data_IF_145475991514
#
_entry.id   IF_145475991514
#
_cell.length_a   1.000
_cell.length_b   1.000
_cell.length_c   1.000
_cell.angle_alpha   90.00
_cell.angle_beta   90.00
_cell.angle_gamma   90.00
#
_symmetry.space_group_name_H-M   'P 1'
#
loop_
_entity.id
_entity.type
_entity.pdbx_description
1 polymer ?
#
# COMPACT_ATOMS: atom_id res chain seq x y z
N UNK A 1 47.56 -27.73 6.56
CA UNK A 1 46.41 -28.13 5.69
C UNK A 1 45.80 -28.12 6.67
N UNK A 2 44.66 -26.84 6.92
CA UNK A 2 43.65 -26.21 7.55
C UNK A 2 41.89 -26.31 6.58
N UNK A 3 41.34 -27.57 6.47
CA UNK A 3 39.80 -27.48 5.79
C UNK A 3 38.74 -26.60 6.52
N UNK A 4 38.79 -25.75 5.42
CA UNK A 4 37.80 -24.43 5.55
C UNK A 4 36.40 -25.37 5.25
N UNK A 5 35.55 -24.57 5.93
CA UNK A 5 34.21 -25.28 6.51
C UNK A 5 33.00 -24.58 5.65
N UNK A 6 32.58 -25.53 4.14
CA UNK A 6 31.74 -24.26 3.68
C UNK A 6 30.32 -24.19 3.92
N UNK A 7 29.76 -23.97 5.85
CA UNK A 7 28.40 -24.20 6.02
C UNK A 7 28.03 -22.78 6.71
N UNK A 8 28.71 -21.77 6.13
CA UNK A 8 27.79 -20.36 6.53
C UNK A 8 26.91 -20.08 5.48
N UNK A 9 26.20 -20.96 4.69
CA UNK A 9 24.73 -20.47 4.15
C UNK A 9 23.79 -19.64 5.07
N UNK A 10 24.43 -18.10 4.73
CA UNK A 10 23.20 -17.12 5.35
C UNK A 10 21.82 -17.01 4.92
N UNK A 11 20.81 -17.93 5.59
CA UNK A 11 19.48 -17.51 5.29
C UNK A 11 19.25 -16.41 4.89
N UNK A 12 19.41 -15.79 4.06
CA UNK A 12 18.49 -14.41 3.84
C UNK A 12 17.13 -14.36 4.07
N UNK A 13 16.83 -14.29 5.30
CA UNK A 13 15.57 -13.79 6.05
C UNK A 13 14.30 -13.30 5.22
N UNK A 14 13.39 -13.86 4.87
CA UNK A 14 12.45 -13.29 3.79
C UNK A 14 11.82 -12.40 4.49
N UNK A 15 12.10 -11.00 4.16
CA UNK A 15 11.69 -9.87 3.84
C UNK A 15 10.12 -10.02 3.81
N UNK A 16 9.36 -10.85 3.23
CA UNK A 16 7.85 -10.57 3.28
C UNK A 16 7.70 -11.86 3.97
N UNK A 17 6.80 -11.94 5.04
CA UNK A 17 6.08 -13.30 5.46
C UNK A 17 4.87 -14.12 4.68
N UNK A 18 5.16 -15.30 5.01
CA UNK A 18 4.08 -16.25 4.06
C UNK A 18 3.42 -16.22 4.42
N UNK A 19 2.14 -15.93 3.27
CA UNK A 19 0.66 -15.59 3.75
C UNK A 19 -0.05 -16.82 3.10
N UNK A 20 -0.81 -18.15 4.14
CA UNK A 20 -1.19 -18.84 3.54
C UNK A 20 -2.49 -18.89 3.04
N UNK A 21 -2.64 -20.11 2.15
CA UNK A 21 -3.75 -19.70 1.48
C UNK A 21 -5.12 -19.85 2.17
N UNK A 22 -6.14 -19.03 2.29
CA UNK A 22 -7.25 -18.99 2.43
C UNK A 22 -8.90 -19.33 2.10
N UNK A 23 -8.27 -20.15 1.07
CA UNK A 23 -9.61 -21.43 0.60
C UNK A 23 -10.06 -22.27 1.51
N UNK A 24 -11.35 -22.31 2.15
CA UNK A 24 -11.95 -23.49 3.13
C UNK A 24 -13.24 -23.41 2.24
N UNK A 25 -13.34 -24.66 1.63
CA UNK A 25 -14.86 -24.78 1.22
C UNK A 25 -15.91 -25.54 2.10
N UNK A 26 -15.54 -25.96 2.98
CA UNK A 26 -16.48 -25.94 3.77
C UNK A 26 -17.07 -24.56 4.50
N UNK A 27 -16.39 -23.86 5.12
CA UNK A 27 -16.64 -22.18 5.50
C UNK A 27 -17.43 -21.42 4.10
N UNK A 28 -16.72 -21.66 3.04
CA UNK A 28 -17.56 -21.27 1.70
C UNK A 28 -19.04 -21.29 2.01
N UNK A 29 -19.59 -23.22 1.73
CA UNK A 29 -20.68 -23.27 1.38
C UNK A 29 -21.29 -23.51 2.54
N UNK A 30 -20.75 -22.90 4.13
CA UNK A 30 -21.81 -22.49 5.08
C UNK A 30 -22.09 -21.27 5.12
N UNK A 31 -20.89 -20.31 4.58
CA UNK A 31 -21.48 -18.77 4.57
C UNK A 31 -22.71 -18.80 3.40
N UNK A 32 -22.54 -19.49 2.06
CA UNK A 32 -23.37 -19.47 1.12
C UNK A 32 -25.11 -20.06 1.37
N UNK A 33 -24.77 -20.92 2.36
CA UNK A 33 -26.37 -21.46 2.62
C UNK A 33 -26.95 -20.53 3.48
N UNK A 34 -26.36 -19.75 4.52
CA UNK A 34 -26.81 -18.98 5.53
C UNK A 34 -27.17 -17.51 4.82
N UNK A 35 -26.24 -17.39 3.19
CA UNK A 35 -27.56 -16.09 2.40
C UNK A 35 -28.02 -16.72 2.07
N UNK A 36 -28.25 -18.15 1.22
CA UNK A 36 -29.97 -18.26 0.36
C UNK A 36 -30.86 -18.65 1.65
N UNK A 37 -30.44 -18.89 2.83
CA UNK A 37 -31.82 -18.70 3.95
C UNK A 37 -32.26 -17.45 4.10
N UNK A 38 -32.10 -16.23 3.58
CA UNK A 38 -32.23 -15.12 4.14
C UNK A 38 -33.92 -14.98 3.28
N UNK A 39 -34.97 -14.39 3.41
CA UNK A 39 -35.76 -14.18 2.92
C UNK A 39 -35.68 -13.19 1.88
N UNK A 40 -35.09 -13.53 0.59
CA UNK A 40 -34.80 -12.41 -0.31
C UNK A 40 -34.43 -13.24 -1.84
N UNK A 41 -34.50 -13.16 -2.78
CA UNK A 41 -33.98 -13.62 -4.11
C UNK A 41 -32.66 -14.29 -3.76
N UNK A 42 -32.68 -15.30 -4.19
CA UNK A 42 -30.87 -15.74 -4.51
C UNK A 42 -30.77 -15.09 -5.44
N UNK A 43 -29.11 -14.42 -5.64
CA UNK A 43 -28.26 -13.81 -5.96
C UNK A 43 -28.45 -11.87 -6.23
N UNK A 44 -29.61 -11.81 -5.42
CA UNK A 44 -30.40 -10.67 -5.29
C UNK A 44 -29.16 -9.58 -4.73
N UNK A 45 -28.01 -9.78 -3.78
CA UNK A 45 -26.81 -9.14 -3.22
C UNK A 45 -25.69 -8.94 -4.32
N UNK A 46 -25.99 -9.75 -5.66
CA UNK A 46 -25.06 -9.40 -6.33
C UNK A 46 -23.50 -10.23 -5.88
N UNK A 47 -22.90 -9.17 -6.48
CA UNK A 47 -20.85 -9.21 -5.50
C UNK A 47 -20.74 -9.30 -4.38
N UNK A 48 -22.16 -8.41 -3.63
CA UNK A 48 -22.02 -8.66 -2.02
C UNK A 48 -22.04 -10.02 -1.65
N UNK A 49 -22.48 -10.81 -2.49
CA UNK A 49 -22.60 -12.52 -1.97
C UNK A 49 -21.48 -12.60 -1.59
N UNK A 50 -20.88 -12.75 -3.01
CA UNK A 50 -18.93 -13.50 -2.90
C UNK A 50 -17.88 -12.74 -2.52
N UNK A 51 -18.47 -11.46 -1.95
CA UNK A 51 -17.62 -10.86 -0.90
C UNK A 51 -17.59 -11.02 0.29
N UNK A 52 -19.06 -11.25 1.03
CA UNK A 52 -18.98 -12.35 2.26
C UNK A 52 -18.24 -13.46 2.34
N UNK A 53 -18.44 -14.06 1.27
CA UNK A 53 -17.79 -15.74 1.49
C UNK A 53 -16.23 -15.40 1.71
N UNK A 54 -15.63 -14.64 0.76
CA UNK A 54 -14.39 -14.22 0.81
C UNK A 54 -13.72 -13.82 1.94
N UNK A 55 -14.69 -12.59 2.48
CA UNK A 55 -14.14 -12.30 3.80
C UNK A 55 -14.36 -12.69 4.74
N UNK A 56 -15.31 -14.04 4.82
CA UNK A 56 -15.72 -15.76 5.43
C UNK A 56 -14.61 -16.08 5.61
N UNK A 57 -14.10 -16.83 4.90
CA UNK A 57 -12.90 -17.26 4.68
C UNK A 57 -11.64 -16.50 5.06
N UNK A 58 -11.31 -15.30 4.71
CA UNK A 58 -10.27 -14.55 4.85
C UNK A 58 -10.26 -14.90 6.99
N UNK A 59 -11.22 -14.01 7.49
CA UNK A 59 -11.35 -13.70 8.78
C UNK A 59 -11.83 -15.41 9.44
N UNK A 60 -11.70 -16.12 9.25
CA UNK A 60 -12.17 -17.50 9.39
C UNK A 60 -13.59 -17.58 10.26
N UNK A 61 -14.56 -17.23 9.60
CA UNK A 61 -15.69 -17.04 10.23
C UNK A 61 -16.92 -16.88 9.67
N UNK A 62 -18.07 -17.48 9.79
CA UNK A 62 -19.44 -17.55 9.12
C UNK A 62 -20.06 -16.17 9.12
N UNK A 63 -19.30 -15.32 10.39
CA UNK A 63 -20.56 -14.14 10.22
C UNK A 63 -19.04 -12.70 10.21
N UNK A 64 -18.78 -12.59 9.33
CA UNK A 64 -18.06 -11.91 8.93
C UNK A 64 -18.12 -10.38 9.69
N UNK A 65 -17.49 -9.65 10.06
CA UNK A 65 -17.24 -8.06 10.54
C UNK A 65 -15.39 -7.54 10.48
N UNK A 66 -15.99 -6.29 9.63
CA UNK A 66 -14.87 -5.31 9.67
C UNK A 66 -15.00 -4.98 10.88
N UNK A 67 -13.26 -4.99 11.47
CA UNK A 67 -13.66 -4.37 13.08
C UNK A 67 -12.05 -3.15 12.79
N UNK A 68 -12.43 -2.23 12.84
CA UNK A 68 -11.62 -1.06 13.54
C UNK A 68 -10.49 -1.19 12.05
N UNK A 69 -11.15 -0.87 10.79
CA UNK A 69 -10.92 -0.25 9.84
C UNK A 69 -9.98 1.03 9.17
N UNK A 70 -8.56 0.40 8.82
CA UNK A 70 -7.66 2.10 9.10
C UNK A 70 -7.14 1.83 7.39
N UNK A 71 -7.92 3.04 7.09
CA UNK A 71 -7.13 3.68 6.15
C UNK A 71 -5.58 4.08 6.00
N UNK A 72 -4.19 3.51 5.75
CA UNK A 72 -3.46 3.14 5.79
C UNK A 72 -2.48 3.64 4.74
N UNK A 73 -2.37 5.36 4.29
CA UNK A 73 -1.74 6.11 3.68
C UNK A 73 -0.03 6.20 3.62
N UNK A 74 0.76 5.73 2.55
CA UNK A 74 2.27 5.72 2.83
C UNK A 74 2.84 7.12 1.88
N UNK A 75 3.18 8.31 2.44
CA UNK A 75 3.98 8.75 1.79
C UNK A 75 5.19 9.45 1.12
N UNK A 76 5.57 9.51 0.32
CA UNK A 76 6.98 9.69 -0.09
C UNK A 76 7.77 10.17 -1.06
N UNK A 77 8.75 11.51 -1.15
CA UNK A 77 8.96 11.44 -2.27
C UNK A 77 10.08 10.76 -3.32
N UNK A 78 9.90 11.50 -4.45
CA UNK A 78 11.02 10.43 -5.76
C UNK A 78 12.04 11.44 -6.25
N UNK A 79 13.49 11.33 -6.26
CA UNK A 79 14.41 11.74 -7.28
C UNK A 79 14.04 12.28 -8.48
N UNK A 80 13.13 11.39 -8.79
CA UNK A 80 12.71 11.43 -10.87
C UNK A 80 11.96 12.72 -11.32
N UNK A 81 11.43 13.10 -9.94
CA UNK A 81 10.77 14.45 -10.58
C UNK A 81 11.15 15.68 -10.88
N UNK A 82 12.92 15.33 -10.19
CA UNK A 82 13.58 16.47 -10.95
C UNK A 82 13.49 16.53 -12.83
N UNK A 83 13.66 15.57 -12.91
CA UNK A 83 12.90 15.04 -14.18
C UNK A 83 11.82 15.47 -15.53
N UNK A 84 10.71 15.89 -14.26
CA UNK A 84 10.20 17.02 -14.75
C UNK A 84 8.90 15.53 -15.43
N UNK A 85 9.24 14.87 -14.48
CA UNK A 85 7.35 13.80 -14.81
C UNK A 85 6.18 13.59 -14.21
N UNK A 86 6.45 15.38 -13.24
CA UNK A 86 5.67 15.68 -12.80
C UNK A 86 5.27 17.30 -12.93
N UNK A 87 3.51 17.94 -13.37
CA UNK A 87 3.45 19.36 -13.68
C UNK A 87 3.59 19.78 -12.57
N UNK A 88 3.52 19.09 -11.00
CA UNK A 88 4.00 19.99 -9.73
C UNK A 88 4.94 19.42 -8.68
N UNK A 89 5.78 20.34 -8.25
CA UNK A 89 6.54 20.25 -7.36
C UNK A 89 6.74 19.14 -6.18
N UNK A 90 7.74 18.76 -5.39
CA UNK A 90 7.79 17.89 -4.33
C UNK A 90 6.98 18.42 -3.16
N UNK A 91 7.12 19.81 -2.75
CA UNK A 91 6.68 20.60 -1.88
C UNK A 91 5.02 20.30 -1.53
N UNK A 92 4.25 19.95 -2.81
CA UNK A 92 3.07 19.89 -2.80
C UNK A 92 3.15 18.48 -1.78
N UNK A 93 3.64 17.45 -1.92
CA UNK A 93 3.52 15.89 -1.06
C UNK A 93 3.20 16.39 0.44
N UNK A 94 3.87 17.86 1.08
CA UNK A 94 3.90 17.74 2.31
C UNK A 94 2.46 18.23 2.87
N UNK A 95 2.20 19.77 1.73
CA UNK A 95 1.06 20.07 1.67
C UNK A 95 -0.31 19.16 1.95
N UNK A 96 -0.21 18.45 0.84
CA UNK A 96 -1.46 17.37 1.12
C UNK A 96 -1.15 16.34 2.30
N UNK A 97 0.00 15.87 2.88
CA UNK A 97 -0.28 15.11 3.99
C UNK A 97 -0.93 16.04 5.27
N UNK A 98 -0.26 17.34 5.18
CA UNK A 98 -1.06 18.35 6.10
C UNK A 98 -2.55 18.36 6.03
N UNK A 99 -3.00 18.52 4.63
CA UNK A 99 -4.35 18.22 4.18
C UNK A 99 -4.89 17.29 5.02
N UNK A 100 -4.67 15.80 4.13
CA UNK A 100 -5.18 14.58 5.01
C UNK A 100 -5.57 14.72 6.10
N UNK A 101 -4.46 14.89 6.79
CA UNK A 101 -4.12 15.10 8.76
C UNK A 101 -5.45 16.13 9.20
N UNK A 102 -5.10 17.22 8.54
CA UNK A 102 -6.25 18.02 9.12
C UNK A 102 -7.82 17.85 8.74
N UNK A 103 -8.22 16.59 8.38
CA UNK A 103 -9.32 15.89 7.72
C UNK A 103 -10.29 16.83 6.59
N UNK A 104 -9.18 17.67 5.50
CA UNK A 104 -10.03 18.43 4.56
C UNK A 104 -9.42 17.79 2.98
N UNK A 105 -8.96 16.55 2.99
CA UNK A 105 -8.52 16.02 1.75
C UNK A 105 -10.18 15.10 1.64
N UNK A 106 -10.50 14.66 0.07
CA UNK A 106 -11.62 13.65 0.30
C UNK A 106 -10.94 12.53 0.79
N UNK A 107 -9.95 11.73 0.56
CA UNK A 107 -9.62 10.21 1.79
C UNK A 107 -10.47 10.67 2.97
N UNK A 108 -10.03 11.80 3.55
CA UNK A 108 -10.42 11.91 4.99
C UNK A 108 -11.50 11.74 5.43
N UNK A 109 -12.67 12.70 4.63
CA UNK A 109 -14.13 13.18 4.21
C UNK A 109 -14.46 11.61 4.29
N UNK A 110 -13.91 11.16 3.20
CA UNK A 110 -14.71 9.17 2.83
C UNK A 110 -14.58 8.88 4.23
N UNK A 111 -13.34 8.92 5.02
CA UNK A 111 -12.87 7.86 5.91
C UNK A 111 -13.94 8.13 7.16
N UNK A 112 -13.79 9.61 7.33
CA UNK A 112 -14.81 10.22 8.36
C UNK A 112 -16.63 9.18 8.19
N UNK A 113 -17.30 9.80 7.05
CA UNK A 113 -18.40 9.42 6.99
C UNK A 113 -18.43 7.62 6.74
N UNK A 114 -17.58 7.05 6.66
CA UNK A 114 -17.54 5.64 6.46
C UNK A 114 -17.11 4.83 7.73
N UNK A 115 -16.44 5.50 8.91
CA UNK A 115 -16.21 5.29 10.24
C UNK A 115 -14.53 4.60 10.03
N UNK A 116 -14.04 5.08 9.17
CA UNK A 116 -12.86 4.65 8.95
C UNK A 116 -11.75 5.21 9.56
N UNK A 117 -10.70 4.82 10.41
CA UNK A 117 -8.96 5.67 10.71
C UNK A 117 -8.42 5.85 9.80
N UNK A 118 -7.73 6.97 9.87
CA UNK A 118 -6.69 7.41 8.93
C UNK A 118 -5.97 7.26 9.63
N UNK A 119 -4.72 6.84 8.85
CA UNK A 119 -3.26 6.61 9.50
C UNK A 119 -2.55 7.24 8.44
N UNK A 120 -1.11 8.29 8.29
CA UNK A 120 -0.53 8.94 7.06
C UNK A 120 0.77 8.42 7.78
N UNK A 121 1.45 7.66 6.81
CA UNK A 121 3.04 7.23 7.08
C UNK A 121 3.85 8.12 6.47
N UNK A 122 4.88 8.53 6.87
CA UNK A 122 6.25 9.26 6.24
C UNK A 122 7.28 8.47 5.94
N UNK A 123 7.04 7.46 4.55
CA UNK A 123 7.92 6.91 4.21
C UNK A 123 9.17 7.74 3.98
N UNK A 124 9.33 8.47 3.98
CA UNK A 124 10.73 9.54 3.21
C UNK A 124 9.85 11.01 2.47
N UNK A 125 9.22 11.84 2.45
CA UNK A 125 9.04 12.65 2.23
C UNK A 125 10.56 14.06 2.25
N UNK A 126 10.53 14.77 1.15
CA UNK A 126 11.63 16.04 1.27
C UNK A 126 11.48 16.82 2.66
N UNK A 127 10.34 17.47 2.84
CA UNK A 127 10.35 18.14 3.34
C UNK A 127 9.23 17.82 4.89
N UNK A 128 9.78 17.10 6.02
CA UNK A 128 8.88 16.46 6.62
C UNK A 128 8.01 16.87 7.63
N UNK A 129 6.73 16.59 7.93
CA UNK A 129 5.78 17.44 9.05
C UNK A 129 6.44 17.03 10.18
N UNK A 130 6.30 17.81 11.53
CA UNK A 130 6.86 17.24 12.73
C UNK A 130 5.28 16.47 13.38
N UNK A 131 5.89 15.85 14.28
CA UNK A 131 5.39 14.58 15.06
C UNK A 131 3.66 15.28 15.34
N UNK A 132 2.66 15.10 15.17
CA UNK A 132 1.36 15.09 15.15
C UNK A 132 -0.05 13.77 15.00
N UNK A 133 -0.63 13.86 15.54
CA UNK A 133 -1.87 12.77 15.97
C UNK A 133 -2.05 12.48 14.21
N UNK A 134 -2.20 11.03 14.20
CA UNK A 134 -2.27 10.52 12.87
C UNK A 134 -1.03 10.16 12.08
N UNK A 135 0.17 10.98 12.40
CA UNK A 135 1.66 10.96 11.62
C UNK A 135 2.07 9.54 12.46
N UNK A 136 2.79 8.75 11.29
CA UNK A 136 3.91 8.17 11.66
C UNK A 136 5.21 8.15 11.26
N UNK A 137 6.13 7.89 11.81
CA UNK A 137 7.32 8.35 10.98
C UNK A 137 8.25 7.12 10.46
N UNK A 138 8.33 6.73 9.49
CA UNK A 138 8.82 5.58 9.00
C UNK A 138 9.61 5.87 7.83
N UNK A 139 10.41 7.13 8.14
CA UNK A 139 11.29 7.26 6.82
C UNK A 139 12.95 6.79 6.62
N UNK A 140 12.84 6.40 5.48
CA UNK A 140 14.17 5.55 4.83
C UNK A 140 15.32 6.46 4.30
N UNK A 141 14.76 8.21 4.33
CA UNK A 141 15.64 9.11 3.53
C UNK A 141 14.99 9.75 3.31
N UNK A 142 15.44 11.41 3.13
CA UNK A 142 14.95 12.31 2.28
C UNK A 142 14.10 12.50 0.66
N UNK A 143 13.26 11.26 0.61
CA UNK A 143 12.75 11.10 -0.67
C UNK A 143 14.19 9.73 -1.26
N UNK A 144 13.52 9.01 -2.51
CA UNK A 144 14.45 8.29 -3.36
C UNK A 144 15.69 9.16 -3.78
N UNK A 145 16.67 8.60 -4.50
CA UNK A 145 17.36 8.89 -5.52
C UNK A 145 16.58 9.04 -6.69
N UNK A 146 17.37 9.77 -7.53
CA UNK A 146 17.15 9.95 -9.28
C UNK A 146 17.32 8.99 -9.82
N UNK A 147 15.96 7.76 -10.03
CA UNK A 147 16.19 6.56 -10.68
C UNK A 147 16.86 6.74 -12.28
N UNK A 148 16.82 7.67 -12.62
CA UNK A 148 17.84 7.56 -14.47
C UNK A 148 18.84 8.08 -13.69
N UNK A 149 19.55 8.69 -13.09
CA UNK A 149 20.75 8.63 -12.70
C UNK A 149 21.73 7.58 -11.83
N UNK A 150 21.05 6.90 -10.72
CA UNK A 150 21.19 5.98 -10.10
C UNK A 150 20.29 5.44 -9.28
N UNK A 151 20.66 3.84 -9.05
CA UNK A 151 19.68 3.49 -8.57
C UNK A 151 18.81 4.15 -7.03
N UNK A 152 17.43 4.23 -7.80
CA UNK A 152 16.62 4.92 -6.72
C UNK A 152 16.29 4.59 -5.08
N UNK A 153 17.10 3.49 -4.40
CA UNK A 153 17.20 3.03 -3.11
C UNK A 153 18.75 2.20 -3.19
N UNK A 154 19.16 1.97 -1.84
CA UNK A 154 20.21 1.19 -1.79
C UNK A 154 19.23 -0.49 -1.50
N UNK A 155 19.98 -1.69 -1.41
CA UNK A 155 19.23 -2.96 -0.59
C UNK A 155 19.20 -2.33 0.70
N UNK A 156 19.48 -1.51 1.37
CA UNK A 156 19.55 -1.92 2.72
C UNK A 156 18.04 -0.81 3.30
N UNK A 157 18.16 0.23 2.24
CA UNK A 157 17.08 1.16 2.10
C UNK A 157 15.63 0.75 1.56
N UNK A 158 16.04 -0.25 0.47
CA UNK A 158 14.55 -1.19 0.21
C UNK A 158 14.04 -2.38 1.34
N UNK A 159 15.48 -2.91 1.78
CA UNK A 159 15.07 -4.43 2.90
C UNK A 159 14.25 -2.96 4.35
N UNK A 160 14.69 -1.81 4.84
CA UNK A 160 14.05 -1.33 5.81
C UNK A 160 12.76 -0.57 5.19
N UNK A 161 12.42 -0.15 4.16
CA UNK A 161 11.17 -0.07 3.91
C UNK A 161 9.94 -0.69 3.67
N UNK A 162 10.48 -2.08 3.21
CA UNK A 162 9.31 -3.15 3.40
C UNK A 162 9.66 -3.82 4.96
N UNK A 163 10.48 -3.46 5.76
CA UNK A 163 10.16 -3.82 6.99
C UNK A 163 9.54 -2.79 7.89
N UNK A 164 9.53 -1.60 7.62
CA UNK A 164 8.89 -0.96 8.07
C UNK A 164 7.45 -1.11 7.64
N UNK A 165 6.70 -1.47 6.65
CA UNK A 165 5.46 -1.03 6.21
C UNK A 165 5.21 -2.90 6.74
N UNK A 166 5.53 -3.98 6.71
CA UNK A 166 5.06 -5.18 7.84
C UNK A 166 5.07 -4.66 8.92
N UNK A 167 5.74 -4.26 9.64
CA UNK A 167 5.68 -3.95 10.99
C UNK A 167 4.85 -2.76 11.46
N UNK A 168 4.37 -1.50 10.21
CA UNK A 168 3.27 -1.19 10.52
C UNK A 168 2.13 -1.66 10.26
N UNK A 169 1.49 -2.34 9.36
CA UNK A 169 0.36 -3.51 9.51
C UNK A 169 -0.08 -4.07 10.39
N UNK A 170 1.94 -4.55 11.10
CA UNK A 170 1.14 -5.77 12.23
C UNK A 170 0.93 -5.17 13.19
N UNK A 171 1.49 -4.01 13.63
CA UNK A 171 1.11 -3.31 14.76
C UNK A 171 -1.17 -2.37 14.73
N UNK A 172 -1.29 -2.40 13.76
CA UNK A 172 -2.46 -1.98 13.25
C UNK A 172 -3.50 -2.41 14.06
N UNK A 173 -4.41 -1.88 14.63
CA UNK A 173 -5.63 -2.45 15.58
C UNK A 173 -6.56 -3.35 14.16
N UNK A 174 -7.96 -4.00 14.40
CA UNK A 174 -8.35 -4.16 13.58
C UNK A 174 -8.03 -5.24 12.90
N UNK A 175 -8.76 -5.71 11.31
CA UNK A 175 -8.60 -6.91 10.62
C UNK A 175 -8.61 -6.46 9.40
N UNK A 176 -9.23 -5.25 8.97
CA UNK A 176 -8.92 -4.61 7.18
C UNK A 176 -8.41 -3.43 7.50
N UNK A 177 -7.38 -3.35 5.92
CA UNK A 177 -7.14 -2.29 5.76
C UNK A 177 -7.09 -1.97 4.54
N UNK A 178 -7.08 -0.33 3.99
CA UNK A 178 -7.40 0.16 2.77
C UNK A 178 -6.13 0.97 2.53
N UNK A 179 -5.12 0.38 1.66
CA UNK A 179 -3.68 1.07 0.95
C UNK A 179 -4.27 2.21 0.24
N UNK A 180 -3.29 3.51 1.17
CA UNK A 180 -3.72 4.27 -0.02
C UNK A 180 -1.93 5.45 -0.02
N UNK A 181 -1.67 6.14 -1.11
CA UNK A 181 -0.02 6.55 -1.26
C UNK A 181 -0.20 8.16 -1.60
N UNK A 182 0.65 8.66 -1.08
CA UNK A 182 0.61 10.28 -1.56
C UNK A 182 2.07 10.84 -1.88
N UNK A 183 2.51 10.92 -3.06
CA UNK A 183 3.79 11.71 -3.15
C UNK A 183 3.69 11.77 -4.81
N UNK A 184 4.10 13.65 -5.05
CA UNK A 184 4.59 13.76 -6.41
C UNK A 184 5.50 13.08 -7.28
N UNK A 185 4.82 12.80 -8.58
CA UNK A 185 5.39 11.90 -9.08
C UNK A 185 5.47 10.53 -8.98
N UNK A 186 4.56 9.93 -8.34
CA UNK A 186 4.42 8.52 -7.22
C UNK A 186 3.99 7.44 -8.76
N UNK A 187 3.21 7.91 -9.64
CA UNK A 187 2.99 7.35 -10.79
C UNK A 187 4.20 6.67 -11.73
N UNK A 188 5.34 7.45 -11.62
CA UNK A 188 6.44 7.07 -12.26
C UNK A 188 7.21 5.80 -12.09
N UNK A 189 7.57 5.69 -10.73
CA UNK A 189 8.07 4.57 -9.83
C UNK A 189 7.23 3.54 -9.95
N UNK A 190 5.68 3.38 -9.71
CA UNK A 190 4.70 2.55 -10.02
C UNK A 190 4.68 1.74 -11.49
N UNK A 191 4.69 2.93 -12.42
CA UNK A 191 5.52 2.24 -14.12
C UNK A 191 6.17 2.01 -13.79
N UNK A 192 7.26 2.11 -13.36
CA UNK A 192 8.75 1.17 -13.57
C UNK A 192 8.83 -0.45 -13.02
N UNK A 193 8.00 -0.15 -11.93
CA UNK A 193 7.97 -1.23 -11.18
C UNK A 193 6.87 -2.55 -11.87
N UNK A 194 5.68 -1.81 -12.21
CA UNK A 194 5.20 -2.64 -13.09
C UNK A 194 5.42 -2.79 -14.35
N UNK A 195 6.11 -2.58 -15.35
CA UNK A 195 7.31 -2.65 -16.23
C UNK A 195 7.92 -3.74 -15.79
N UNK A 196 8.59 -3.64 -14.86
CA UNK A 196 9.72 -4.36 -14.41
C UNK A 196 9.29 -5.69 -13.80
N UNK A 197 8.10 -5.65 -12.51
CA UNK A 197 7.95 -7.41 -12.49
C UNK A 197 7.21 -8.17 -13.51
N UNK A 198 6.19 -7.35 -14.29
CA UNK A 198 5.16 -7.99 -15.07
C UNK A 198 5.54 -7.82 -16.56
N UNK A 199 7.08 -7.79 -16.62
CA UNK A 199 7.59 -8.20 -18.37
C UNK A 199 7.07 -7.15 -19.17
N UNK A 200 6.19 -6.33 -18.69
CA UNK A 200 5.56 -5.39 -19.88
C UNK A 200 6.66 -4.32 -20.16
N UNK A 201 6.26 -4.03 -21.60
CA UNK A 201 6.58 -2.58 -22.13
C UNK A 201 6.22 -1.32 -21.35
N UNK A 202 7.32 -0.60 -21.23
CA UNK A 202 7.28 1.03 -20.51
C UNK A 202 5.55 1.69 -21.09
N UNK A 203 5.73 1.56 -22.25
CA UNK A 203 4.55 2.73 -22.87
C UNK A 203 3.21 2.39 -23.02
N UNK A 204 2.69 0.96 -22.34
CA UNK A 204 1.94 -0.03 -21.89
C UNK A 204 1.63 0.76 -20.65
N UNK A 205 2.35 0.67 -19.59
CA UNK A 205 2.45 0.87 -18.26
C UNK A 205 2.55 2.33 -17.92
N UNK A 206 2.71 3.22 -18.72
CA UNK A 206 3.41 4.94 -18.60
C UNK A 206 1.56 5.45 -19.00
N UNK A 207 1.05 6.27 -17.73
CA UNK A 207 -0.03 7.17 -17.77
C UNK A 207 0.14 8.87 -18.09
N UNK A 208 -0.68 9.61 -18.24
CA UNK A 208 -0.26 11.43 -17.86
C UNK A 208 -0.10 11.59 -16.20
N UNK A 209 -0.27 10.72 -15.26
CA UNK A 209 0.15 11.34 -13.77
C UNK A 209 -1.02 12.04 -13.79
N UNK A 210 -0.64 12.84 -12.62
CA UNK A 210 -1.30 14.43 -12.26
C UNK A 210 -1.25 15.38 -13.29
N UNK A 211 -0.95 15.12 -14.59
CA UNK A 211 -1.62 16.00 -15.29
C UNK A 211 -0.88 16.51 -16.63
N UNK A 212 0.29 15.68 -16.85
CA UNK A 212 1.00 15.81 -17.78
C UNK A 212 0.24 15.42 -18.83
N UNK A 213 0.94 16.32 -20.16
CA UNK A 213 -0.25 16.16 -21.58
C UNK A 213 0.83 15.21 -22.57
N UNK A 214 0.85 15.14 -23.49
CA UNK A 214 1.36 13.42 -24.83
C UNK A 214 3.00 13.93 -24.86
N UNK A 215 3.49 15.15 -24.42
CA UNK A 215 4.95 15.50 -25.00
C UNK A 215 5.53 15.08 -23.21
N UNK A 216 5.05 15.12 -22.42
CA UNK A 216 5.16 14.79 -20.78
C UNK A 216 5.48 13.54 -20.59
N UNK A 217 4.71 12.49 -21.32
CA UNK A 217 4.95 10.83 -21.19
C UNK A 217 5.97 10.56 -21.72
#
# INVERSE_FOLDING_TARGET
MSLHDPSSSSQSEAVVPFIPPVLDADRAAAIQARLDAQARPPGSLGRLESLAVQIGQILRTEAPRLQEPTVLLCAGDHGLVAQGVSAWPSSVTTLMMQGILSGEATVSVLARQHGLNVQVVDCGVIDPLPEQPGLVLRRVGAGTADALLQPAMTPEQCRTAIRNGCEQVAGLPGNAILLGEMGIGNTSPASLLLARLAGLPIEQVVGPGAGLDAAGR
#
